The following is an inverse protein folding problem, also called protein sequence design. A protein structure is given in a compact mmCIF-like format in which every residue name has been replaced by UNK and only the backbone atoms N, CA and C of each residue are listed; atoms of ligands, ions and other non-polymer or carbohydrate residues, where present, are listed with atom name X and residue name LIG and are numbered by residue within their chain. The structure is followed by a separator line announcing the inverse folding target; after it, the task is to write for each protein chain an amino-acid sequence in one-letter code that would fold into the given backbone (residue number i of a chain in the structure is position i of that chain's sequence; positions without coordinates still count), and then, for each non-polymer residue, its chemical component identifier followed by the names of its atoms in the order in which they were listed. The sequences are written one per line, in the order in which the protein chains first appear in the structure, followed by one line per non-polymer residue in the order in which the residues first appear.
data_IF_383015828579
#
_entry.id   IF_383015828579
#
_cell.length_a   1.000
_cell.length_b   1.000
_cell.length_c   1.000
_cell.angle_alpha   90.00
_cell.angle_beta   90.00
_cell.angle_gamma   90.00
#
_symmetry.space_group_name_H-M   'P 1'
#
loop_
_entity.id
_entity.type
_entity.pdbx_description
1 polymer ?
#
# COMPACT_ATOMS: atom_id res chain seq x y z
N UNK A 1 23.95 10.96 10.30
CA UNK A 1 22.96 10.85 11.39
C UNK A 1 22.06 11.07 10.33
N UNK A 2 21.08 10.25 9.82
CA UNK A 2 19.73 10.56 9.35
C UNK A 2 18.52 11.06 10.30
N UNK A 3 18.02 11.97 9.65
CA UNK A 3 17.37 12.35 10.59
C UNK A 3 15.81 11.54 10.36
N UNK A 4 15.52 10.32 10.83
CA UNK A 4 14.53 9.94 10.52
C UNK A 4 13.19 10.59 10.92
N UNK A 5 12.19 11.34 10.06
CA UNK A 5 11.05 11.90 10.15
C UNK A 5 10.10 10.74 10.98
N UNK A 6 10.67 11.44 12.39
CA UNK A 6 10.01 10.65 13.53
C UNK A 6 8.99 11.07 13.03
N UNK A 7 7.96 9.61 13.40
CA UNK A 7 6.46 9.53 13.50
C UNK A 7 5.72 11.25 13.77
N UNK A 8 4.48 11.40 12.84
CA UNK A 8 4.28 12.98 14.07
C UNK A 8 3.75 12.84 14.80
N UNK A 9 4.81 13.57 15.55
CA UNK A 9 4.81 13.80 16.95
C UNK A 9 3.54 13.96 16.97
N UNK A 10 2.70 13.10 18.04
CA UNK A 10 1.28 13.66 19.02
C UNK A 10 1.24 14.53 18.93
N UNK A 11 1.18 15.33 19.42
CA UNK A 11 1.11 16.77 19.75
C UNK A 11 -0.08 16.47 20.88
N UNK A 12 0.19 16.19 21.85
CA UNK A 12 -1.28 16.08 23.18
C UNK A 12 -2.01 16.57 23.32
N UNK A 13 -1.48 17.99 22.54
CA UNK A 13 -2.64 19.21 22.84
C UNK A 13 -3.19 19.64 21.54
N UNK A 14 -3.21 18.57 21.36
CA UNK A 14 -4.11 18.65 19.51
C UNK A 14 -4.74 17.46 19.79
N UNK A 15 -6.48 18.20 20.23
CA UNK A 15 -7.26 17.00 20.10
C UNK A 15 -7.47 16.76 18.48
N UNK A 16 -7.94 15.28 18.55
CA UNK A 16 -7.89 14.62 17.34
C UNK A 16 -9.25 15.67 16.56
N UNK A 17 -9.55 16.44 15.31
CA UNK A 17 -10.56 17.33 15.13
C UNK A 17 -11.66 16.35 14.07
N UNK A 18 -10.74 15.04 13.41
CA UNK A 18 -11.47 14.69 12.25
C UNK A 18 -10.58 12.87 12.48
N UNK A 19 -11.94 12.17 11.75
CA UNK A 19 -11.31 10.60 10.94
C UNK A 19 -11.74 11.08 9.46
N UNK A 20 -10.82 10.54 8.75
CA UNK A 20 -10.79 10.31 6.87
C UNK A 20 -11.23 8.71 7.21
N UNK A 21 -12.24 8.29 6.05
CA UNK A 21 -12.70 7.15 5.95
C UNK A 21 -12.82 7.25 4.52
N UNK A 22 -11.52 5.97 3.75
CA UNK A 22 -11.75 5.68 2.36
C UNK A 22 -12.80 4.34 2.36
N UNK A 23 -13.73 4.99 1.26
CA UNK A 23 -14.30 3.36 0.86
C UNK A 23 -14.14 3.06 -0.25
N UNK A 24 -13.57 1.62 -0.42
CA UNK A 24 -13.37 1.24 -1.62
C UNK A 24 -14.33 1.37 -3.15
N UNK A 25 -15.61 1.72 -2.96
CA UNK A 25 -16.93 1.71 -3.12
C UNK A 25 -17.10 0.06 -3.96
N UNK A 26 -17.84 -0.15 -4.87
CA UNK A 26 -17.92 -1.29 -5.89
C UNK A 26 -17.31 -1.36 -7.22
N UNK A 27 -16.96 -2.52 -7.26
CA UNK A 27 -15.65 -2.49 -8.07
C UNK A 27 -16.27 -2.52 -9.89
N UNK A 28 -15.79 -1.85 -10.81
CA UNK A 28 -16.20 -1.25 -11.85
C UNK A 28 -17.61 -0.42 -11.73
N UNK A 29 -17.56 0.64 -10.71
CA UNK A 29 -18.45 1.67 -10.32
C UNK A 29 -18.30 3.01 -10.72
N UNK A 30 -16.86 3.14 -10.05
CA UNK A 30 -15.99 4.62 -10.61
C UNK A 30 -16.70 4.97 -9.06
N UNK A 31 -16.93 4.56 -7.90
CA UNK A 31 -17.53 5.23 -7.01
C UNK A 31 -17.13 5.02 -5.67
N UNK A 32 -15.90 5.45 -5.14
CA UNK A 32 -15.16 4.84 -4.31
C UNK A 32 -15.30 6.57 -3.56
N UNK A 33 -15.27 6.75 -2.69
CA UNK A 33 -15.75 8.17 -1.43
C UNK A 33 -14.03 8.10 -0.23
N UNK A 34 -13.62 9.11 0.02
CA UNK A 34 -13.14 9.66 1.06
C UNK A 34 -13.94 10.76 1.73
N UNK A 35 -14.45 9.55 3.17
CA UNK A 35 -15.38 10.37 3.88
C UNK A 35 -14.46 11.59 4.94
N UNK A 36 -15.00 12.52 5.08
CA UNK A 36 -14.14 13.35 6.90
C UNK A 36 -15.65 13.28 8.15
N UNK A 37 -15.54 13.08 8.86
CA UNK A 37 -16.25 12.84 10.52
C UNK A 37 -15.45 13.95 11.17
N UNK A 38 -16.08 15.08 11.43
CA UNK A 38 -15.56 15.67 12.52
C UNK A 38 -16.06 15.25 13.72
N UNK A 39 -14.89 14.98 14.57
CA UNK A 39 -15.16 14.52 15.88
C UNK A 39 -15.66 15.26 17.26
N UNK A 40 -15.87 16.58 16.70
CA UNK A 40 -16.19 17.25 17.81
C UNK A 40 -17.39 17.72 17.49
N UNK A 41 -17.91 17.97 16.53
CA UNK A 41 -19.57 18.07 16.14
C UNK A 41 -20.22 17.19 15.71
N UNK A 42 -19.70 16.16 15.52
CA UNK A 42 -20.09 14.51 15.22
C UNK A 42 -20.75 15.18 13.91
N UNK A 43 -20.38 15.87 13.05
CA UNK A 43 -20.98 16.17 11.36
C UNK A 43 -20.46 15.18 9.92
N UNK A 44 -20.64 14.82 9.65
CA UNK A 44 -20.24 13.96 8.24
C UNK A 44 -20.21 14.29 6.98
N UNK A 45 -19.20 14.66 6.17
CA UNK A 45 -18.93 14.49 4.64
C UNK A 45 -18.92 13.05 4.27
N UNK A 46 -19.89 12.95 3.91
CA UNK A 46 -19.48 11.14 2.90
C UNK A 46 -19.28 11.28 1.84
N UNK A 47 -18.57 12.07 0.61
CA UNK A 47 -17.94 13.05 -0.28
C UNK A 47 -17.13 13.18 -0.18
N UNK A 48 -16.38 13.76 0.71
CA UNK A 48 -15.06 15.08 1.34
C UNK A 48 -14.17 15.15 0.07
N UNK A 49 -13.63 14.32 -0.91
CA UNK A 49 -13.02 14.54 -1.34
C UNK A 49 -13.46 15.22 -2.42
N UNK A 50 -14.61 14.63 -3.24
CA UNK A 50 -15.36 15.23 -4.29
C UNK A 50 -15.39 16.91 -3.78
N UNK A 51 -15.95 17.24 -2.80
CA UNK A 51 -16.46 18.59 -2.03
C UNK A 51 -14.92 19.78 -2.25
N UNK A 52 -13.85 18.84 -2.40
CA UNK A 52 -12.65 19.58 -2.31
C UNK A 52 -11.71 19.43 -3.72
N UNK A 53 -12.18 18.68 -4.51
CA UNK A 53 -11.47 18.65 -5.86
C UNK A 53 -12.24 18.91 -6.50
N UNK A 54 -13.42 18.89 -6.44
CA UNK A 54 -14.87 18.56 -7.58
C UNK A 54 -14.79 17.77 -8.48
N UNK A 55 -14.22 16.58 -8.29
CA UNK A 55 -13.90 15.59 -9.27
C UNK A 55 -14.29 13.80 -7.97
N UNK A 56 -14.38 12.80 -8.55
CA UNK A 56 -14.40 11.76 -8.02
C UNK A 56 -12.89 11.23 -8.12
N UNK A 57 -13.07 10.33 -6.47
CA UNK A 57 -11.52 9.57 -6.65
C UNK A 57 -11.06 8.29 -7.60
N UNK A 58 -12.00 7.92 -7.84
CA UNK A 58 -12.10 6.80 -8.62
C UNK A 58 -12.41 5.50 -8.82
N UNK A 59 -12.14 4.45 -8.97
CA UNK A 59 -12.95 3.31 -8.96
C UNK A 59 -11.63 1.74 -8.05
N UNK A 60 -12.31 1.55 -7.09
CA UNK A 60 -11.50 1.01 -6.16
C UNK A 60 -10.23 1.34 -5.26
N UNK A 61 -10.58 2.12 -4.30
CA UNK A 61 -9.57 3.05 -3.70
C UNK A 61 -8.90 2.13 -2.33
N UNK A 62 -8.41 1.31 -2.50
CA UNK A 62 -7.61 0.16 -1.95
C UNK A 62 -7.05 0.44 -0.44
N UNK A 63 -6.01 1.82 -0.74
CA UNK A 63 -5.37 1.44 0.76
C UNK A 63 -5.47 3.47 0.70
N UNK A 64 -5.05 3.92 2.26
CA UNK A 64 -4.77 5.12 2.21
C UNK A 64 -3.94 5.43 3.49
N UNK A 65 -2.84 5.78 3.50
CA UNK A 65 -1.55 6.48 4.39
C UNK A 65 -1.03 7.52 4.46
N UNK A 66 -1.11 8.23 5.66
CA UNK A 66 -0.24 9.54 5.85
C UNK A 66 0.76 9.34 6.15
N UNK A 67 1.75 10.28 5.07
CA UNK A 67 3.36 9.82 5.52
C UNK A 67 3.68 11.91 5.34
N UNK A 68 3.98 12.06 6.75
CA UNK A 68 4.38 13.52 6.46
C UNK A 68 3.14 14.72 6.91
N UNK A 69 3.46 15.25 5.60
CA UNK A 69 2.09 16.37 4.83
C UNK A 69 1.10 15.51 3.84
N UNK A 70 1.26 14.20 3.72
CA UNK A 70 0.88 13.63 2.51
C UNK A 70 -0.07 12.82 2.89
N UNK A 71 -0.73 12.59 2.18
CA UNK A 71 -1.77 11.06 2.41
C UNK A 71 -1.69 10.60 0.94
N UNK A 72 -1.41 9.40 0.89
CA UNK A 72 -1.26 8.89 -0.33
C UNK A 72 -2.45 7.58 -0.32
N UNK A 73 -3.04 7.40 -1.26
CA UNK A 73 -4.00 6.54 -2.17
C UNK A 73 -3.88 5.67 -2.99
N UNK A 74 -3.87 4.65 -3.08
CA UNK A 74 -3.97 3.65 -4.32
C UNK A 74 -5.08 3.63 -4.67
N UNK A 75 -5.38 3.54 -6.16
CA UNK A 75 -6.61 3.79 -6.75
C UNK A 75 -6.39 2.82 -7.57
N UNK A 76 -7.15 1.62 -7.49
CA UNK A 76 -6.68 0.24 -8.48
C UNK A 76 -7.21 0.20 -9.79
N UNK A 77 -8.60 0.07 -9.66
CA UNK A 77 -9.57 0.16 -11.07
C UNK A 77 -9.18 0.91 -12.15
N UNK A 78 -8.75 2.29 -10.94
CA UNK A 78 -8.68 3.42 -11.90
C UNK A 78 -7.43 3.43 -12.35
N UNK A 79 -6.42 2.59 -12.19
CA UNK A 79 -4.58 2.57 -12.12
C UNK A 79 -4.02 3.74 -11.80
N UNK A 80 -4.12 3.88 -10.76
CA UNK A 80 -3.44 5.33 -10.05
C UNK A 80 -3.00 5.45 -8.57
N UNK A 81 -1.85 6.45 -8.65
CA UNK A 81 -2.08 6.82 -7.05
C UNK A 81 -2.38 7.91 -6.81
N UNK A 82 -3.15 8.60 -6.46
CA UNK A 82 -3.34 9.69 -5.81
C UNK A 82 -3.04 10.54 -4.18
N UNK A 83 -2.36 11.73 -4.29
CA UNK A 83 -1.65 11.78 -3.42
C UNK A 83 -2.38 13.25 -2.95
N UNK A 84 -2.65 13.38 -1.82
CA UNK A 84 -2.96 14.77 -0.96
C UNK A 84 -2.20 15.71 -0.34
N UNK A 85 -2.52 16.70 0.32
CA UNK A 85 -2.65 17.39 1.28
C UNK A 85 -2.97 16.88 2.47
N UNK A 86 -2.48 16.54 3.78
CA UNK A 86 -2.85 15.89 4.78
C UNK A 86 -3.54 17.00 5.49
N UNK A 87 -3.67 18.48 5.56
CA UNK A 87 -4.83 19.00 5.90
C UNK A 87 -5.75 19.44 5.33
N UNK A 88 -5.51 19.39 4.09
CA UNK A 88 -7.22 20.43 3.29
C UNK A 88 -7.71 18.70 2.54
N UNK A 89 -7.04 18.12 2.05
CA UNK A 89 -7.36 16.76 1.46
C UNK A 89 -7.29 17.27 0.12
N UNK A 90 -6.94 18.58 -0.52
CA UNK A 90 -6.48 18.58 -1.74
C UNK A 90 -5.85 18.09 -2.56
N UNK A 91 -5.81 17.05 -3.65
CA UNK A 91 -5.30 16.77 -4.38
C UNK A 91 -3.97 17.48 -4.89
N UNK A 92 -2.70 17.14 -4.45
CA UNK A 92 -1.49 17.77 -4.85
C UNK A 92 -1.03 17.14 -6.34
N UNK A 93 -1.01 15.57 -5.96
CA UNK A 93 -1.01 14.71 -7.57
C UNK A 93 -1.21 13.93 -7.79
N UNK A 94 -2.31 13.27 -9.06
CA UNK A 94 -2.32 12.10 -9.75
C UNK A 94 -1.50 11.23 -10.66
N UNK A 95 -0.90 10.37 -10.31
CA UNK A 95 0.11 9.60 -10.85
C UNK A 95 -0.77 8.55 -11.65
N UNK A 96 -0.81 8.75 -13.16
CA UNK A 96 -1.61 7.34 -13.48
C UNK A 96 -0.58 6.46 -13.51
N UNK A 97 -0.97 4.96 -13.27
CA UNK A 97 -0.13 3.56 -13.31
C UNK A 97 -0.51 2.47 -14.40
N UNK A 98 0.15 3.00 -15.41
CA UNK A 98 -0.19 1.86 -16.75
C UNK A 98 1.57 1.72 -17.57
N UNK A 99 1.16 0.40 -18.18
CA UNK A 99 2.58 0.45 -18.49
C UNK A 99 2.91 1.10 -20.30
N UNK A 100 4.12 0.66 -20.69
CA UNK A 100 4.17 1.07 -22.52
C UNK A 100 3.19 0.58 -23.18
N UNK A 101 2.46 -0.65 -23.29
CA UNK A 101 1.33 -0.88 -23.59
C UNK A 101 0.00 -0.10 -23.41
N UNK A 102 0.42 0.61 -22.42
CA UNK A 102 -1.44 1.42 -22.11
C UNK A 102 -2.22 0.37 -21.28
N UNK A 103 -1.34 -1.01 -20.57
CA UNK A 103 -1.96 -1.48 -19.70
C UNK A 103 -2.02 -1.06 -18.50
N UNK A 104 -3.28 -1.47 -17.57
CA UNK A 104 -3.37 -0.65 -16.14
C UNK A 104 -2.61 -1.61 -15.25
N UNK A 105 -1.73 -0.93 -14.21
CA UNK A 105 -0.57 -1.65 -13.65
C UNK A 105 -1.85 -2.29 -12.05
N UNK A 106 -2.67 -1.75 -11.83
CA UNK A 106 -3.52 -1.75 -10.58
C UNK A 106 -3.20 -1.80 -8.89
N UNK A 107 -2.71 -0.50 -8.97
CA UNK A 107 -1.71 -0.51 -7.75
C UNK A 107 -3.16 -1.15 -6.52
N UNK A 108 -2.15 -1.36 -5.39
CA UNK A 108 -2.75 -2.26 -4.24
C UNK A 108 -2.61 -1.05 -2.64
N UNK A 109 -1.52 -1.39 -2.64
CA UNK A 109 -0.51 -1.54 -1.26
C UNK A 109 0.39 -0.23 -1.43
N UNK A 110 0.78 0.71 -0.29
CA UNK A 110 1.79 1.92 -0.36
C UNK A 110 2.41 1.67 1.44
N UNK A 111 3.60 1.52 1.23
CA UNK A 111 4.52 1.90 2.31
C UNK A 111 5.76 2.76 2.26
N UNK A 112 6.18 2.87 3.35
CA UNK A 112 7.59 4.44 3.77
C UNK A 112 8.79 3.73 3.82
N UNK A 113 9.96 4.05 3.21
CA UNK A 113 10.90 4.13 4.15
C UNK A 113 12.13 5.42 3.74
N UNK A 114 12.11 6.53 4.59
CA UNK A 114 13.01 7.41 4.58
C UNK A 114 12.09 8.87 3.66
N UNK A 115 12.77 9.08 2.68
CA UNK A 115 12.33 9.52 1.04
C UNK A 115 11.66 8.56 0.32
N UNK A 116 11.33 7.61 -0.03
CA UNK A 116 10.70 6.93 -0.39
C UNK A 116 9.31 6.39 -0.07
N UNK A 117 8.39 6.12 -0.85
CA UNK A 117 7.68 5.43 -1.03
C UNK A 117 7.57 4.26 -2.11
N UNK A 118 6.49 3.51 -1.48
CA UNK A 118 7.06 1.85 -2.43
C UNK A 118 5.56 1.26 -2.47
N UNK A 119 5.00 0.89 -3.61
CA UNK A 119 3.32 0.79 -3.76
C UNK A 119 3.77 -0.58 -4.72
N UNK A 120 2.79 -1.52 -4.43
CA UNK A 120 2.50 -2.75 -5.23
C UNK A 120 1.63 -2.53 -6.09
N UNK A 121 1.63 -2.96 -7.50
CA UNK A 121 1.19 -3.61 -8.63
C UNK A 121 0.62 -4.62 -8.94
N UNK A 122 -0.76 -5.13 -9.25
CA UNK A 122 -1.36 -6.28 -9.92
C UNK A 122 -0.54 -6.52 -11.19
N UNK A 123 0.00 -6.01 -11.37
CA UNK A 123 1.15 -6.53 -12.79
C UNK A 123 2.07 -7.19 -12.57
N UNK A 124 2.39 -7.25 -11.16
CA UNK A 124 3.87 -8.11 -10.64
C UNK A 124 4.71 -7.47 -10.36
N UNK A 125 4.74 -6.03 -10.20
CA UNK A 125 5.71 -5.09 -10.26
C UNK A 125 5.20 -4.44 -8.57
N UNK A 126 6.28 -3.66 -8.06
CA UNK A 126 6.81 -2.33 -7.24
C UNK A 126 7.11 -1.06 -7.88
N UNK A 127 6.38 -0.06 -7.45
CA UNK A 127 7.37 0.96 -7.54
C UNK A 127 7.72 1.39 -6.83
N UNK A 128 8.83 2.45 -6.85
CA UNK A 128 9.32 3.05 -6.35
C UNK A 128 9.12 4.82 -6.40
N UNK A 129 8.94 5.40 -5.52
CA UNK A 129 8.29 7.13 -5.46
C UNK A 129 9.28 7.84 -4.61
N UNK A 130 9.82 8.71 -4.89
CA UNK A 130 10.51 10.22 -4.62
C UNK A 130 9.43 11.29 -3.59
N UNK A 131 9.20 11.41 -1.86
CA UNK A 131 8.30 11.34 -1.67
C UNK A 131 8.28 13.32 -1.52
N UNK A 132 9.54 13.48 -1.95
CA UNK A 132 9.58 15.20 -2.29
C UNK A 132 8.79 15.49 -3.56
N UNK A 133 9.79 14.68 -4.78
CA UNK A 133 9.19 15.23 -6.53
C UNK A 133 8.17 14.66 -6.86
N UNK A 134 7.47 13.53 -5.81
CA UNK A 134 6.27 12.66 -6.75
C UNK A 134 6.62 12.05 -7.71
N UNK A 135 7.94 11.80 -8.56
CA UNK A 135 8.20 11.25 -9.31
C UNK A 135 8.65 9.68 -8.98
N UNK A 136 8.13 8.95 -9.81
CA UNK A 136 8.87 8.06 -9.69
C UNK A 136 9.92 7.73 -10.47
N UNK A 137 11.50 7.06 -9.65
CA UNK A 137 12.24 7.01 -9.83
C UNK A 137 12.81 5.36 -9.73
N UNK A 138 11.70 4.25 -9.86
CA UNK A 138 12.52 2.86 -9.82
C UNK A 138 11.13 1.98 -9.77
N UNK A 139 11.68 0.37 -10.76
CA UNK A 139 10.35 -0.39 -10.77
C UNK A 139 11.40 -1.65 -10.01
N UNK A 140 10.71 -2.54 -9.88
CA UNK A 140 11.33 -3.80 -9.66
C UNK A 140 9.90 -4.82 -9.74
N UNK A 141 10.66 -5.86 -10.51
CA UNK A 141 9.57 -7.17 -10.61
C UNK A 141 9.59 -8.09 -9.77
N UNK A 142 8.55 -8.47 -9.13
CA UNK A 142 7.92 -9.14 -8.36
C UNK A 142 7.49 -10.89 -8.29
N UNK A 143 6.73 -11.72 -8.01
CA UNK A 143 5.38 -12.73 -7.81
C UNK A 143 4.83 -12.23 -8.66
N UNK A 144 3.58 -13.31 -8.84
CA UNK A 144 2.55 -13.11 -9.30
C UNK A 144 1.61 -12.05 -8.15
N UNK A 145 1.01 -11.06 -8.72
CA UNK A 145 0.10 -10.13 -8.09
C UNK A 145 0.34 -9.59 -6.74
N UNK A 146 1.66 -8.86 -6.38
CA UNK A 146 1.33 -8.00 -5.24
C UNK A 146 0.43 -7.58 -4.65
N UNK A 147 0.23 -8.38 -3.40
CA UNK A 147 -0.57 -7.32 -3.05
C UNK A 147 -0.27 -6.68 -2.03
N UNK A 148 -0.14 -7.35 -0.02
CA UNK A 148 0.83 -6.01 0.58
C UNK A 148 1.85 -5.96 1.03
N UNK A 149 2.52 -4.73 1.47
CA UNK A 149 3.99 -4.71 1.84
C UNK A 149 4.53 -4.16 2.82
N UNK A 150 5.93 -4.53 3.55
CA UNK A 150 6.04 -4.29 4.66
C UNK A 150 7.57 -4.31 4.89
N UNK A 151 8.35 -2.71 4.78
CA UNK A 151 9.52 -2.41 5.53
C UNK A 151 10.15 -3.00 6.54
N UNK A 152 11.42 -4.11 7.03
CA UNK A 152 12.18 -4.48 7.64
C UNK A 152 13.74 -4.59 7.61
N UNK A 153 14.55 -4.14 8.58
CA UNK A 153 15.79 -4.97 8.42
C UNK A 153 16.66 -3.53 7.02
N UNK A 154 16.21 -2.43 6.29
CA UNK A 154 16.22 -2.10 4.97
C UNK A 154 16.01 -3.06 3.60
N UNK A 155 15.63 -4.18 4.13
CA UNK A 155 14.31 -4.71 2.91
C UNK A 155 12.89 -4.49 2.81
N UNK A 156 12.37 -4.86 1.73
CA UNK A 156 11.50 -4.44 1.63
C UNK A 156 10.43 -6.10 1.25
N UNK A 157 9.50 -6.22 2.03
CA UNK A 157 8.92 -7.46 1.66
C UNK A 157 7.55 -7.27 1.61
N UNK A 158 7.30 -8.72 0.41
CA UNK A 158 6.17 -8.03 -0.82
C UNK A 158 5.42 -9.54 -0.66
N UNK A 159 4.37 -9.58 -0.02
CA UNK A 159 3.06 -10.65 -0.20
C UNK A 159 2.80 -10.64 -2.22
N UNK A 160 2.85 -11.94 -2.17
CA UNK A 160 2.30 -12.71 -3.96
C UNK A 160 0.95 -13.18 -3.56
N UNK A 161 0.32 -12.43 -3.97
CA UNK A 161 -0.92 -13.44 -3.52
C UNK A 161 -1.18 -14.27 -4.90
N UNK A 162 -1.02 -14.17 -6.38
CA UNK A 162 -1.59 -14.77 -7.11
C UNK A 162 -3.01 -14.11 -7.77
N UNK A 163 -3.67 -13.21 -7.07
CA UNK A 163 -4.78 -12.39 -7.30
C UNK A 163 -6.08 -13.03 -7.20
N UNK A 164 -6.66 -13.31 -8.28
CA UNK A 164 -8.21 -14.05 -8.73
C UNK A 164 -8.07 -15.26 -8.85
N UNK A 165 -6.66 -15.65 -9.51
CA UNK A 165 -6.69 -16.83 -10.19
C UNK A 165 -6.72 -18.18 -9.86
N UNK A 166 -7.52 -18.50 -9.18
CA UNK A 166 -8.08 -19.23 -8.29
C UNK A 166 -7.82 -20.73 -9.19
N UNK A 167 -7.24 -22.26 -9.76
CA UNK A 167 -6.66 -22.50 -7.79
C UNK A 167 -5.18 -21.80 -8.02
N UNK A 168 -4.21 -21.61 -9.23
CA UNK A 168 -3.12 -21.17 -9.18
C UNK A 168 -2.52 -19.74 -8.36
N UNK A 169 -3.09 -19.69 -7.18
CA UNK A 169 -2.42 -19.14 -6.50
C UNK A 169 -0.90 -18.43 -6.67
N UNK A 170 -0.07 -17.74 -6.23
CA UNK A 170 1.01 -17.34 -5.73
C UNK A 170 1.17 -17.88 -4.05
N UNK A 171 2.46 -18.19 -3.88
CA UNK A 171 2.52 -18.87 -2.28
C UNK A 171 4.24 -18.20 -1.60
N UNK A 172 4.32 -16.53 -2.17
CA UNK A 172 5.72 -16.72 -1.98
C UNK A 172 5.73 -15.23 -1.52
N UNK A 173 6.74 -14.77 -0.86
CA UNK A 173 7.30 -13.38 -0.53
C UNK A 173 8.22 -12.67 -1.15
N UNK A 174 7.99 -11.78 -1.81
CA UNK A 174 9.62 -11.20 -2.35
C UNK A 174 10.21 -10.59 -1.45
N UNK A 175 11.40 -10.41 -1.27
CA UNK A 175 12.64 -9.76 -0.65
C UNK A 175 13.31 -8.62 -1.30
N UNK A 176 13.19 -7.74 -1.18
CA UNK A 176 13.76 -6.81 -2.13
C UNK A 176 15.27 -5.68 -1.14
N UNK A 177 16.12 -6.03 -1.68
CA UNK A 177 17.15 -4.52 -1.01
C UNK A 177 17.05 -3.52 -1.37
N UNK A 178 16.34 -2.71 -0.47
CA UNK A 178 15.90 -0.75 -0.60
C UNK A 178 17.37 -0.28 -1.25
N UNK A 179 18.30 -0.55 -1.24
CA UNK A 179 19.64 0.20 -1.85
C UNK A 179 19.90 0.05 -3.24
N UNK A 180 19.75 -1.52 -3.06
CA UNK A 180 19.93 -1.71 -4.99
C UNK A 180 18.59 -1.59 -5.45
N UNK A 181 17.67 -1.75 -5.12
CA UNK A 181 16.48 -1.68 -5.74
C UNK A 181 15.94 -3.00 -6.47
N UNK A 182 16.42 -4.25 -5.38
CA UNK A 182 16.17 -5.57 -6.79
C UNK A 182 15.54 -6.76 -5.81
N UNK A 183 15.17 -7.22 -6.47
CA UNK A 183 14.60 -8.73 -5.25
C UNK A 183 15.94 -9.80 -5.22
N UNK A 184 16.13 -9.89 -4.33
CA UNK A 184 17.27 -10.59 -3.70
C UNK A 184 17.06 -11.79 -2.86
N UNK A 185 15.70 -12.36 -2.71
CA UNK A 185 15.36 -13.33 -2.58
C UNK A 185 13.62 -13.59 -2.75
N UNK A 186 13.35 -14.72 -2.61
CA UNK A 186 11.83 -15.18 -2.70
C UNK A 186 11.50 -16.25 -1.76
N UNK A 187 10.62 -16.01 -0.47
CA UNK A 187 10.55 -16.72 0.26
C UNK A 187 8.81 -17.67 -0.14
N UNK A 188 9.03 -19.21 0.30
CA UNK A 188 7.81 -19.86 -0.16
C UNK A 188 7.47 -19.90 1.34
N UNK A 189 6.01 -19.56 0.99
CA UNK A 189 5.31 -19.29 2.46
C UNK A 189 3.68 -20.62 1.90
N UNK A 190 2.60 -20.26 2.64
CA UNK A 190 1.09 -21.23 2.02
C UNK A 190 0.78 -20.19 0.64
N UNK A 191 -0.02 -20.80 0.46
CA UNK A 191 -1.20 -20.28 -0.94
C UNK A 191 -1.40 -18.83 -0.31
N UNK A 192 -2.07 -17.75 -1.02
CA UNK A 192 -2.14 -16.82 -1.41
C UNK A 192 -2.08 -15.77 -0.60
N UNK A 193 -0.56 -15.44 0.09
CA UNK A 193 -0.30 -14.59 0.88
C UNK A 193 -0.81 -12.71 0.79
N UNK A 194 -1.79 -12.59 1.78
CA UNK A 194 -1.92 -11.55 1.90
C UNK A 194 -1.54 -9.95 2.66
N UNK A 195 -2.10 -9.88 4.25
CA UNK A 195 -1.49 -9.29 4.91
C UNK A 195 -0.06 -9.64 5.71
N UNK A 196 0.55 -8.66 5.53
CA UNK A 196 2.18 -8.82 5.87
C UNK A 196 2.36 -7.42 6.80
N UNK A 197 3.20 -7.97 7.96
CA UNK A 197 4.03 -7.12 9.34
C UNK A 197 4.74 -6.81 9.50
N UNK A 198 5.61 -6.31 10.07
CA UNK A 198 6.99 -6.22 10.74
C UNK A 198 7.13 -6.13 12.43
N UNK A 199 7.44 -6.77 12.85
CA UNK A 199 7.53 -6.16 14.97
C UNK A 199 8.58 -5.20 14.80
N UNK A 200 8.63 -4.90 15.98
CA UNK A 200 10.28 -4.24 16.47
C UNK A 200 11.45 -4.37 17.04
N UNK A 201 11.52 -6.48 17.01
CA UNK A 201 12.30 -7.00 16.83
C UNK A 201 13.07 -7.27 15.47
N UNK A 202 12.49 -7.43 14.42
CA UNK A 202 12.78 -7.64 12.97
C UNK A 202 12.04 -8.83 12.91
N UNK A 203 11.01 -9.27 12.92
CA UNK A 203 10.06 -10.09 12.20
C UNK A 203 9.51 -9.57 11.52
N UNK A 204 8.75 -10.51 10.53
CA UNK A 204 7.80 -10.21 9.63
C UNK A 204 7.10 -11.21 9.52
N UNK A 205 5.78 -11.06 9.60
CA UNK A 205 4.62 -11.70 9.60
C UNK A 205 3.84 -12.12 8.49
N UNK A 206 3.56 -12.96 7.84
CA UNK A 206 2.60 -12.83 6.51
C UNK A 206 1.51 -13.90 7.05
N UNK A 207 -0.10 -13.02 7.00
CA UNK A 207 -0.73 -14.54 6.62
C UNK A 207 -1.31 -15.01 5.23
N UNK A 208 -1.51 -16.12 5.12
CA UNK A 208 -1.92 -16.99 3.74
C UNK A 208 -3.39 -17.09 3.78
N UNK A 209 -4.03 -16.91 2.70
CA UNK A 209 -5.66 -17.26 2.89
C UNK A 209 -6.10 -18.78 2.31
N UNK A 210 -4.98 -19.44 1.63
CA UNK A 210 -4.72 -21.08 1.40
C UNK A 210 -5.41 -20.77 -0.42
N UNK A 211 -6.66 -21.66 -0.40
CA UNK A 211 -7.52 -22.11 -1.91
C UNK A 211 -8.91 -21.99 -1.52
N UNK A 212 -9.21 -21.54 -0.25
CA UNK A 212 -10.57 -21.24 -0.29
C UNK A 212 -11.30 -22.45 -0.21
N UNK A 213 -10.66 -23.59 -0.12
CA UNK A 213 -11.46 -25.00 -0.31
C UNK A 213 -10.44 -25.94 0.35
N UNK A 214 -9.64 -26.51 0.08
CA UNK A 214 -8.72 -27.36 1.12
C UNK A 214 -7.28 -26.83 1.86
N UNK A 215 -7.14 -25.96 1.69
CA UNK A 215 -5.75 -25.24 2.23
C UNK A 215 -6.15 -24.40 2.53
N UNK A 216 -6.02 -24.34 4.19
CA UNK A 216 -6.03 -23.79 5.80
C UNK A 216 -5.55 -22.15 5.84
N UNK A 217 -6.00 -21.39 6.05
CA UNK A 217 -5.29 -19.99 6.45
C UNK A 217 -4.02 -19.87 7.21
N UNK A 218 -3.12 -19.70 7.37
CA UNK A 218 -1.66 -19.50 8.44
C UNK A 218 -1.21 -18.05 8.30
N UNK A 219 -0.59 -18.20 9.43
CA UNK A 219 0.30 -17.59 10.11
C UNK A 219 1.43 -17.67 9.92
N UNK A 220 2.86 -17.19 9.18
CA UNK A 220 3.92 -17.31 8.89
C UNK A 220 4.65 -16.55 9.64
N UNK A 221 5.60 -16.26 10.36
CA UNK A 221 7.04 -15.91 10.61
C UNK A 221 8.09 -15.97 9.78
N UNK A 222 8.51 -15.07 9.56
CA UNK A 222 9.61 -14.68 8.91
C UNK A 222 10.84 -13.88 9.63
N UNK A 223 12.22 -14.51 9.97
CA UNK A 223 13.41 -14.08 10.93
C UNK A 223 13.85 -13.05 9.57
N UNK A 224 13.64 -12.13 9.98
CA UNK A 224 14.41 -10.40 8.36
C UNK A 224 16.13 -10.56 8.51
N UNK A 225 16.58 -11.18 9.37
CA UNK A 225 18.44 -11.49 9.38
C UNK A 225 18.49 -12.46 8.76
N UNK A 226 17.68 -13.60 8.93
CA UNK A 226 17.94 -14.62 7.74
C UNK A 226 17.26 -14.77 6.55
N UNK A 227 16.47 -14.29 6.42
CA UNK A 227 14.86 -14.39 5.39
C UNK A 227 14.65 -15.85 5.02
N UNK A 228 13.89 -16.05 6.10
CA UNK A 228 13.91 -17.67 6.39
C UNK A 228 12.24 -17.71 7.11
N UNK A 229 11.32 -18.75 6.26
CA UNK A 229 10.44 -18.66 7.52
C UNK A 229 10.68 -20.09 8.75
N UNK A 230 10.12 -19.28 10.28
CA UNK A 230 10.42 -19.70 11.43
C UNK A 230 9.55 -20.43 12.19
#
# INVERSE_FOLDING_TARGET
MYDVPREPMWNDSTETASLLVLSEGLFNMNNSTLAKVDLQTGEIDYDYFTTMNGRGIGDTGNDMKQYGAKIYIPVNISSQLEILDANSCKSIKQIPLFNEDGIARQPRYVTFDKDKAYLTCFDGWVARIDTASLEIDGWVRCGNNPDNLVVCNNKLYVSNSGGLDNPFYDNSVSVIDLVSFKEIRRIAVGLNPGSIVADSEGDVYVITRGDYDEEDYMLHKIDSEIDTVV
#
